data_IF_495913671876
#
_entry.id   IF_495913671876
#
_cell.length_a   1.000
_cell.length_b   1.000
_cell.length_c   1.000
_cell.angle_alpha   90.00
_cell.angle_beta   90.00
_cell.angle_gamma   90.00
#
_symmetry.space_group_name_H-M   'P 1'
#
loop_
_entity.id
_entity.type
_entity.pdbx_description
1 polymer ?
#
# COMPACT_ATOMS: atom_id res chain seq x y z
N UNK A 1 3.30 -10.33 -17.36
CA UNK A 1 3.92 -9.34 -17.05
C UNK A 1 3.07 -8.50 -16.12
N UNK A 2 2.59 -8.46 -14.78
CA UNK A 2 1.81 -7.57 -14.60
C UNK A 2 2.05 -6.16 -14.00
N UNK A 3 1.19 -5.03 -14.63
CA UNK A 3 2.08 -3.74 -14.02
C UNK A 3 1.23 -3.64 -12.65
N UNK A 4 2.23 -2.69 -11.53
CA UNK A 4 2.14 -2.77 -10.23
C UNK A 4 2.01 -1.39 -10.08
N UNK A 5 0.97 -1.41 -9.64
CA UNK A 5 0.36 -0.20 -8.86
C UNK A 5 0.04 0.21 -7.48
N UNK A 6 0.00 1.27 -6.79
CA UNK A 6 0.13 1.50 -5.63
C UNK A 6 -1.97 1.86 -5.16
N UNK A 7 -2.47 0.83 -4.67
CA UNK A 7 -3.65 1.43 -4.39
C UNK A 7 -3.61 2.10 -2.97
N UNK A 8 -4.14 2.98 -3.37
CA UNK A 8 -5.05 3.98 -1.55
C UNK A 8 -6.33 3.73 -1.72
N UNK A 9 -6.80 3.33 -0.16
CA UNK A 9 -8.44 3.82 -0.19
C UNK A 9 -8.86 4.96 0.10
N UNK A 10 -9.48 5.25 -0.62
CA UNK A 10 -9.42 6.89 -0.60
C UNK A 10 -10.87 7.15 0.24
N UNK A 11 -11.99 6.29 0.30
CA UNK A 11 -13.12 6.11 0.96
C UNK A 11 -14.36 4.28 0.91
N UNK A 12 -14.80 4.97 1.88
CA UNK A 12 -15.73 3.75 1.75
C UNK A 12 -17.16 4.35 1.67
N UNK A 13 -18.02 3.29 0.29
CA UNK A 13 -19.27 3.59 0.17
C UNK A 13 -20.12 2.25 0.49
N UNK A 14 -20.55 2.19 1.90
CA UNK A 14 -20.97 1.24 2.47
C UNK A 14 -19.90 -0.14 2.98
N UNK A 15 -20.30 -1.12 1.62
CA UNK A 15 -19.68 -2.11 1.70
C UNK A 15 -18.64 -2.51 0.69
N UNK A 16 -18.67 -1.09 0.07
CA UNK A 16 -17.27 -1.60 -0.94
C UNK A 16 -16.28 -0.23 -0.73
N UNK A 17 -15.24 -0.32 -1.06
CA UNK A 17 -13.86 1.03 -0.89
C UNK A 17 -13.67 1.17 -2.21
N UNK A 18 -13.76 2.52 -2.22
CA UNK A 18 -13.46 3.32 -3.50
C UNK A 18 -11.36 3.17 -2.92
N UNK A 19 -10.86 2.66 -4.52
CA UNK A 19 -9.79 2.63 -4.03
C UNK A 19 -8.41 3.14 -5.45
N UNK A 20 -7.68 4.55 -4.90
CA UNK A 20 -7.24 5.19 -6.07
C UNK A 20 -6.00 4.58 -6.47
N UNK A 21 -5.62 3.90 -7.93
CA UNK A 21 -4.48 3.54 -8.52
C UNK A 21 -3.24 4.27 -9.12
N UNK A 22 -2.33 4.56 -7.77
CA UNK A 22 -1.05 5.17 -8.01
C UNK A 22 0.06 4.96 -9.26
N UNK A 23 0.93 5.22 -9.89
CA UNK A 23 1.91 5.17 -10.60
C UNK A 23 2.86 6.69 -10.47
N UNK A 24 4.33 6.16 -9.75
CA UNK A 24 5.07 7.69 -10.17
C UNK A 24 4.68 8.37 -9.13
N UNK A 25 3.57 8.30 -7.81
CA UNK A 25 2.82 9.43 -7.04
C UNK A 25 2.12 10.13 -7.94
N UNK A 26 1.41 9.73 -9.25
CA UNK A 26 -0.24 10.05 -9.60
C UNK A 26 -0.88 9.26 -9.66
N UNK A 27 -1.74 9.30 -9.79
CA UNK A 27 -3.24 8.81 -9.44
C UNK A 27 -3.93 8.73 -10.54
N UNK A 28 -2.99 7.32 -11.51
CA UNK A 28 -3.45 6.92 -13.06
C UNK A 28 -4.92 6.13 -13.29
N UNK A 29 -5.31 5.50 -12.09
CA UNK A 29 -6.98 4.66 -11.93
C UNK A 29 -7.57 4.53 -10.87
N UNK A 30 -8.73 4.33 -11.22
CA UNK A 30 -9.39 4.28 -9.74
C UNK A 30 -10.24 3.06 -10.02
N UNK A 31 -10.33 1.71 -8.87
CA UNK A 31 -10.59 0.42 -8.72
C UNK A 31 -11.95 0.63 -7.68
N UNK A 32 -12.94 -0.01 -7.52
CA UNK A 32 -13.93 -0.31 -6.49
C UNK A 32 -14.17 -1.46 -6.05
N UNK A 33 -13.76 -1.79 -5.11
CA UNK A 33 -13.49 -3.20 -5.14
C UNK A 33 -14.99 -3.55 -2.99
N UNK A 34 -15.06 -4.69 -3.42
CA UNK A 34 -15.58 -5.12 -2.06
C UNK A 34 -14.79 -4.63 -0.70
N UNK A 35 -15.71 -4.47 0.66
CA UNK A 35 -14.36 -4.52 2.04
C UNK A 35 -13.99 -6.18 2.25
N UNK A 36 -15.39 -7.03 1.72
CA UNK A 36 -14.46 -7.77 1.77
C UNK A 36 -13.38 -8.94 1.00
N UNK A 37 -12.92 -8.27 -0.12
CA UNK A 37 -12.00 -8.17 -1.18
C UNK A 37 -11.01 -7.63 -0.26
N UNK A 38 -10.98 -6.59 0.21
CA UNK A 38 -9.33 -6.00 0.98
C UNK A 38 -8.81 -7.41 1.64
N UNK A 39 -7.46 -7.15 1.63
CA UNK A 39 -6.65 -7.67 2.58
C UNK A 39 -6.92 -7.30 3.92
N UNK A 40 -7.23 -7.70 4.82
CA UNK A 40 -7.46 -7.77 6.46
C UNK A 40 -7.26 -6.04 6.97
N UNK A 41 -5.75 -5.47 7.10
CA UNK A 41 -5.41 -4.15 7.19
C UNK A 41 -6.20 -3.29 6.27
N UNK A 42 -6.06 -3.67 5.21
CA UNK A 42 -6.62 -2.86 4.32
C UNK A 42 -8.06 -2.14 4.34
N UNK A 43 -8.62 -3.09 5.55
CA UNK A 43 -9.74 -2.13 5.86
C UNK A 43 -10.16 -0.41 6.70
N UNK A 44 -9.87 0.24 5.99
CA UNK A 44 -9.25 1.48 6.72
C UNK A 44 -9.13 3.09 5.18
N UNK A 45 -9.66 3.59 5.82
CA UNK A 45 -9.43 4.80 5.12
C UNK A 45 -7.71 5.19 4.68
N UNK A 46 -7.09 5.92 4.09
CA UNK A 46 -5.54 5.76 3.80
C UNK A 46 -4.99 4.53 3.70
N UNK A 47 -5.50 3.16 3.78
CA UNK A 47 -4.73 1.87 3.43
C UNK A 47 -4.11 2.13 2.22
N UNK A 48 -3.20 1.50 2.58
CA UNK A 48 -1.66 1.65 0.89
C UNK A 48 -1.79 -0.23 0.40
N UNK A 49 -1.99 -0.31 -0.70
CA UNK A 49 -2.28 -1.66 -1.29
C UNK A 49 -1.85 -1.69 -2.08
N UNK A 50 -0.72 -3.23 -2.41
CA UNK A 50 -0.44 -3.39 -3.43
C UNK A 50 -0.84 -4.34 -4.67
N UNK A 51 -1.57 -3.23 -5.65
CA UNK A 51 -2.32 -3.94 -6.93
C UNK A 51 -1.38 -4.49 -8.05
N UNK A 52 -1.37 -5.54 -8.01
CA UNK A 52 -0.88 -6.00 -9.59
C UNK A 52 -1.96 -6.26 -10.39
N UNK A 53 -2.05 -5.60 -11.25
CA UNK A 53 -3.08 -5.64 -12.84
C UNK A 53 -2.42 -6.17 -14.08
N UNK A 54 -2.88 -7.11 -14.81
CA UNK A 54 -2.59 -7.65 -16.59
C UNK A 54 -3.51 -7.14 -16.95
N UNK A 55 -3.03 -6.49 -18.05
CA UNK A 55 -4.04 -5.68 -18.55
C UNK A 55 -5.17 -5.06 -18.07
N UNK A 56 -6.67 -4.76 -18.48
CA UNK A 56 -7.84 -4.82 -17.62
C UNK A 56 -8.21 -5.28 -16.39
N UNK A 57 -7.45 -6.61 -16.04
CA UNK A 57 -8.10 -7.32 -14.89
C UNK A 57 -6.84 -7.34 -13.88
N UNK A 58 -7.57 -7.30 -12.18
CA UNK A 58 -6.84 -6.93 -11.02
C UNK A 58 -6.20 -8.97 -11.14
N UNK A 59 -4.98 -9.06 -10.96
CA UNK A 59 -4.35 -10.01 -11.27
C UNK A 59 -4.31 -10.51 -9.43
N UNK A 60 -3.87 -9.16 -8.60
CA UNK A 60 -3.14 -9.95 -7.03
C UNK A 60 -3.47 -8.46 -6.68
N UNK A 61 -3.67 -8.38 -5.08
CA UNK A 61 -3.90 -7.58 -4.07
C UNK A 61 -3.43 -7.75 -2.76
N UNK A 62 -2.39 -7.30 -2.77
CA UNK A 62 -1.58 -7.83 -1.03
C UNK A 62 -1.70 -6.24 -0.86
N UNK A 63 -2.21 -6.55 0.67
CA UNK A 63 -1.45 -5.52 1.72
C UNK A 63 0.09 -5.30 2.18
N UNK A 64 0.36 -4.54 1.70
CA UNK A 64 1.93 -4.35 1.42
C UNK A 64 2.30 -4.06 2.81
N UNK A 65 2.41 -4.84 3.69
CA UNK A 65 2.90 -4.79 5.50
C UNK A 65 4.14 -4.22 5.55
N UNK A 66 4.75 -4.42 4.52
CA UNK A 66 6.01 -3.85 4.64
C UNK A 66 6.68 -2.74 4.52
N UNK A 67 6.09 -1.85 3.07
CA UNK A 67 5.51 0.10 3.25
C UNK A 67 5.15 0.37 4.51
N UNK A 68 4.48 -0.16 4.77
CA UNK A 68 3.85 0.49 6.10
C UNK A 68 4.65 0.34 7.87
N UNK A 69 5.78 -0.54 7.78
CA UNK A 69 6.83 -0.75 8.70
C UNK A 69 7.54 0.62 7.70
N UNK A 70 8.21 0.51 6.80
CA UNK A 70 9.38 1.30 6.46
C UNK A 70 9.02 2.50 6.83
N UNK A 71 7.70 3.23 6.52
CA UNK A 71 7.12 4.45 7.55
C UNK A 71 7.88 4.87 8.89
N UNK A 72 7.35 3.78 9.69
CA UNK A 72 7.39 3.70 11.13
C UNK A 72 9.14 3.63 11.50
N UNK A 73 10.33 3.45 10.48
CA UNK A 73 11.17 3.57 10.89
C UNK A 73 12.18 4.75 10.26
N UNK A 74 11.45 6.17 9.66
CA UNK A 74 11.71 7.90 9.82
C UNK A 74 11.58 7.90 10.77
N UNK A 75 11.84 7.52 12.04
CA UNK A 75 11.91 7.94 13.20
C UNK A 75 12.84 7.10 14.22
N UNK A 76 13.62 5.89 13.55
CA UNK A 76 14.64 5.68 13.95
C UNK A 76 16.16 5.88 12.95
N UNK A 77 16.29 7.14 12.17
CA UNK A 77 17.74 7.42 12.32
C UNK A 77 17.92 8.20 13.49
N UNK A 78 19.09 7.23 14.06
CA UNK A 78 19.59 7.94 15.18
C UNK A 78 19.83 6.46 16.08
N UNK A 79 19.46 5.05 16.19
CA UNK A 79 20.43 4.47 16.92
C UNK A 79 21.26 2.88 15.93
N UNK A 80 22.22 3.17 15.38
CA UNK A 80 22.86 1.85 14.64
C UNK A 80 24.09 2.59 14.15
N UNK A 81 24.81 3.41 14.67
CA UNK A 81 26.16 3.27 14.30
C UNK A 81 27.04 4.73 15.25
N UNK A 82 27.03 4.09 16.23
CA UNK A 82 27.67 4.96 17.61
C UNK A 82 27.97 3.76 18.34
N UNK A 83 28.38 2.19 18.65
CA UNK A 83 28.59 1.74 19.30
C UNK A 83 29.83 0.60 18.70
N UNK A 84 30.90 1.19 18.01
CA UNK A 84 31.81 0.49 17.62
C UNK A 84 33.18 1.50 18.03
N UNK A 85 33.96 1.58 19.10
CA UNK A 85 34.95 2.39 19.72
C UNK A 85 34.73 1.87 21.26
N UNK A 86 35.71 1.23 21.73
CA UNK A 86 37.76 1.10 20.84
C UNK A 86 38.00 -0.51 20.77
N UNK A 87 39.01 -0.35 19.86
CA UNK A 87 40.38 0.06 20.50
C UNK A 87 41.25 0.51 19.35
#
# INVERSE_FOLDING_TARGET
>A
MGEEFTGVVDRFEGDQAVILLEADGETVDEVVLPRTDLPGDGDRVDAILRIVREGDEIREIEFDAEESKRRKESVNDQFDRLSERPD
#
